data_IF_414897964710
#
_entry.id   IF_414897964710
#
_cell.length_a   1.000
_cell.length_b   1.000
_cell.length_c   1.000
_cell.angle_alpha   90.00
_cell.angle_beta   90.00
_cell.angle_gamma   90.00
#
_symmetry.space_group_name_H-M   'P 1'
#
loop_
_entity.id
_entity.type
_entity.pdbx_description
1 polymer ?
#
# COMPACT_ATOMS: atom_id res chain seq x y z
N UNK A 1 15.61 4.61 -20.28
CA UNK A 1 15.20 4.56 -21.54
C UNK A 1 16.36 3.04 -22.29
N UNK A 2 17.16 3.16 -22.23
CA UNK A 2 18.47 2.66 -22.78
C UNK A 2 18.21 1.21 -22.29
N UNK A 3 18.10 0.88 -21.33
CA UNK A 3 17.78 -0.47 -20.66
C UNK A 3 17.26 -1.41 -20.84
N UNK A 4 15.74 -1.03 -21.63
CA UNK A 4 14.76 -1.48 -21.29
C UNK A 4 14.54 -1.63 -22.50
N UNK A 5 15.43 -1.53 -23.75
CA UNK A 5 15.51 -1.81 -24.76
C UNK A 5 16.52 -2.85 -25.30
N UNK A 6 17.24 -3.15 -24.91
CA UNK A 6 18.73 -3.90 -24.57
C UNK A 6 18.64 -5.35 -24.22
N UNK A 7 17.52 -5.92 -23.34
CA UNK A 7 16.91 -7.31 -23.39
C UNK A 7 15.21 -7.84 -24.12
N UNK A 8 15.10 -8.32 -24.59
CA UNK A 8 14.17 -8.77 -25.06
C UNK A 8 13.18 -8.73 -26.06
N UNK A 9 13.62 -8.01 -26.84
CA UNK A 9 13.29 -7.45 -28.43
C UNK A 9 13.84 -7.42 -29.72
N UNK A 10 15.06 -8.01 -29.35
CA UNK A 10 16.08 -7.29 -30.49
C UNK A 10 17.06 -8.62 -30.49
N UNK A 11 17.34 -9.26 -29.79
CA UNK A 11 18.13 -9.97 -29.45
C UNK A 11 17.96 -11.95 -28.91
N UNK A 12 18.50 -12.76 -29.86
CA UNK A 12 18.23 -13.90 -29.36
C UNK A 12 19.90 -14.26 -29.44
N UNK A 13 20.09 -14.79 -27.67
CA UNK A 13 20.84 -15.53 -27.47
C UNK A 13 20.45 -17.16 -27.43
N UNK A 14 20.92 -18.13 -28.35
CA UNK A 14 20.66 -19.31 -28.82
C UNK A 14 22.02 -20.01 -29.18
N UNK A 15 22.08 -21.21 -28.80
CA UNK A 15 23.32 -22.46 -28.46
C UNK A 15 24.08 -22.03 -27.78
N UNK A 16 25.08 -23.73 -26.94
CA UNK A 16 25.52 -23.05 -25.89
C UNK A 16 25.46 -23.00 -24.31
N UNK A 17 24.67 -22.35 -24.22
CA UNK A 17 24.49 -22.35 -22.86
C UNK A 17 23.08 -23.01 -22.08
N UNK A 18 23.92 -24.07 -21.05
CA UNK A 18 23.57 -25.29 -21.22
C UNK A 18 23.77 -24.81 -19.24
N UNK A 19 23.36 -23.68 -18.81
CA UNK A 19 23.59 -24.06 -17.20
C UNK A 19 22.89 -21.99 -17.23
N UNK A 20 22.43 -21.66 -16.39
CA UNK A 20 21.54 -20.67 -15.43
C UNK A 20 22.70 -19.53 -15.34
N UNK A 21 23.89 -20.19 -14.94
CA UNK A 21 24.97 -19.28 -14.51
C UNK A 21 25.36 -18.45 -16.12
N UNK A 22 25.73 -19.59 -17.46
CA UNK A 22 25.97 -18.76 -18.52
C UNK A 22 25.30 -17.82 -19.44
N UNK A 23 23.52 -18.37 -18.80
CA UNK A 23 22.69 -17.07 -19.47
C UNK A 23 22.93 -15.74 -18.72
N UNK A 24 23.03 -16.02 -17.73
CA UNK A 24 23.49 -14.46 -16.58
C UNK A 24 24.63 -14.20 -16.92
N UNK A 25 25.57 -14.86 -17.59
CA UNK A 25 26.91 -13.77 -18.25
C UNK A 25 26.58 -13.59 -19.73
N UNK A 26 26.08 -14.60 -19.62
CA UNK A 26 25.75 -14.11 -22.11
C UNK A 26 24.93 -12.75 -22.04
N UNK A 27 24.21 -13.11 -20.84
CA UNK A 27 23.19 -11.52 -20.93
C UNK A 27 23.87 -10.30 -20.58
N UNK A 28 24.54 -10.33 -19.34
CA UNK A 28 25.38 -9.48 -19.18
C UNK A 28 26.77 -8.75 -19.41
N UNK A 29 27.23 -9.71 -20.76
CA UNK A 29 27.85 -9.55 -21.60
C UNK A 29 27.52 -8.81 -22.90
N UNK A 30 26.08 -9.56 -23.10
CA UNK A 30 25.95 -8.65 -24.44
C UNK A 30 25.32 -6.80 -23.75
N UNK A 31 24.28 -6.84 -22.76
CA UNK A 31 24.27 -5.71 -22.50
C UNK A 31 25.38 -4.43 -22.69
N UNK A 32 26.68 -4.94 -22.37
CA UNK A 32 27.63 -4.14 -21.93
C UNK A 32 27.74 -3.70 -23.53
N UNK A 33 28.59 -4.42 -24.22
CA UNK A 33 28.69 -4.36 -25.60
C UNK A 33 27.80 -3.79 -26.70
N UNK A 34 26.26 -3.92 -26.05
CA UNK A 34 25.40 -2.94 -27.05
C UNK A 34 25.23 -1.99 -26.68
N UNK A 35 25.13 -1.53 -25.46
CA UNK A 35 25.85 0.09 -24.59
C UNK A 35 26.58 0.80 -25.05
N UNK A 36 28.01 -0.35 -25.23
CA UNK A 36 28.95 0.54 -25.89
C UNK A 36 28.92 0.90 -27.24
N UNK A 37 28.17 -0.05 -28.42
CA UNK A 37 27.67 0.49 -29.57
C UNK A 37 26.93 1.51 -29.79
N UNK A 38 26.12 1.79 -29.16
CA UNK A 38 25.14 2.35 -28.90
C UNK A 38 25.95 4.21 -28.41
N UNK A 39 26.53 4.00 -27.49
CA UNK A 39 27.56 5.06 -27.10
C UNK A 39 28.59 5.66 -28.27
N UNK A 40 29.08 4.60 -29.18
CA UNK A 40 30.10 4.70 -30.36
C UNK A 40 28.99 5.49 -31.63
N UNK A 41 27.74 5.42 -31.24
CA UNK A 41 26.38 5.82 -32.92
C UNK A 41 26.52 4.40 -33.74
N UNK A 42 26.87 3.83 -33.09
CA UNK A 42 26.41 2.68 -34.01
C UNK A 42 24.34 2.00 -34.02
N UNK A 43 24.26 0.78 -34.29
CA UNK A 43 23.30 0.30 -34.66
C UNK A 43 23.43 -1.32 -34.19
N UNK A 44 22.21 -1.35 -33.17
CA UNK A 44 22.39 -3.36 -32.91
C UNK A 44 21.40 -3.62 -33.83
N UNK A 45 22.40 -4.86 -34.14
CA UNK A 45 21.91 -5.96 -35.29
C UNK A 45 20.66 -6.59 -34.91
N UNK A 46 19.91 -7.10 -35.27
CA UNK A 46 19.14 -8.39 -35.09
C UNK A 46 20.13 -9.65 -35.39
N UNK A 47 20.62 -10.42 -34.38
CA UNK A 47 21.88 -11.82 -35.46
C UNK A 47 21.50 -12.77 -34.19
N UNK A 48 22.61 -14.18 -34.70
CA UNK A 48 22.06 -15.48 -33.28
C UNK A 48 23.47 -14.96 -32.84
N UNK A 49 23.57 -14.95 -31.44
CA UNK A 49 25.01 -15.45 -30.76
C UNK A 49 25.36 -16.29 -30.10
N UNK A 50 26.24 -17.04 -29.95
CA UNK A 50 27.05 -17.76 -29.71
C UNK A 50 27.92 -17.51 -28.45
N UNK A 51 27.53 -18.22 -26.76
CA UNK A 51 28.19 -17.66 -25.89
C UNK A 51 29.54 -18.71 -26.03
N UNK A 52 31.02 -18.26 -25.64
CA UNK A 52 32.22 -18.63 -25.50
C UNK A 52 31.97 -18.62 -23.96
N UNK A 53 32.05 -19.78 -22.96
CA UNK A 53 31.86 -20.07 -21.69
C UNK A 53 33.24 -19.58 -21.06
N UNK A 54 34.27 -19.92 -21.84
CA UNK A 54 36.11 -19.66 -21.52
C UNK A 54 36.29 -18.71 -21.51
N UNK A 55 35.85 -17.52 -22.60
CA UNK A 55 36.37 -16.72 -22.73
C UNK A 55 35.35 -15.51 -21.98
N UNK A 56 33.99 -15.51 -21.71
CA UNK A 56 32.99 -14.63 -21.31
C UNK A 56 32.54 -14.08 -22.20
N UNK A 57 32.86 -14.53 -23.26
CA UNK A 57 32.22 -13.52 -24.72
C UNK A 57 31.21 -14.10 -25.26
N UNK A 58 30.28 -13.11 -26.33
CA UNK A 58 29.60 -13.91 -27.11
C UNK A 58 30.43 -13.21 -28.65
N UNK A 59 30.03 -14.77 -29.26
CA UNK A 59 30.65 -14.44 -30.74
C UNK A 59 29.30 -14.22 -31.72
N UNK A 60 29.13 -13.39 -33.03
CA UNK A 60 28.08 -13.64 -33.93
C UNK A 60 28.27 -14.49 -34.80
N UNK A 61 26.92 -15.67 -34.72
CA UNK A 61 26.98 -16.43 -35.80
C UNK A 61 26.34 -16.47 -37.11
N UNK A 62 24.99 -15.66 -37.08
CA UNK A 62 23.97 -15.70 -38.24
C UNK A 62 23.39 -14.84 -38.11
N UNK A 63 23.07 -13.57 -38.81
CA UNK A 63 22.44 -12.37 -38.98
C UNK A 63 21.62 -12.80 -39.34
N UNK A 64 19.78 -12.12 -38.79
CA UNK A 64 18.71 -12.62 -38.92
C UNK A 64 18.32 -11.00 -39.84
N UNK A 65 18.56 -10.93 -41.07
CA UNK A 65 18.53 -10.15 -41.84
C UNK A 65 16.81 -9.75 -42.36
N UNK A 66 16.20 -10.24 -42.28
CA UNK A 66 14.86 -10.50 -42.79
C UNK A 66 13.68 -11.39 -42.36
N UNK A 67 12.59 -11.46 -42.08
CA UNK A 67 11.37 -12.07 -41.64
C UNK A 67 11.41 -12.93 -42.84
N UNK A 68 12.07 -13.03 -44.16
CA UNK A 68 11.88 -13.62 -44.99
C UNK A 68 12.02 -15.24 -44.61
N UNK A 69 13.22 -15.40 -43.73
CA UNK A 69 13.99 -16.67 -43.26
C UNK A 69 13.17 -17.21 -42.30
N UNK A 70 11.96 -16.97 -42.15
CA UNK A 70 10.88 -17.44 -41.44
C UNK A 70 10.22 -18.06 -42.13
N UNK A 71 9.94 -17.89 -43.41
CA UNK A 71 8.75 -18.36 -44.56
C UNK A 71 7.20 -17.85 -44.30
N UNK A 72 6.90 -16.41 -43.60
CA UNK A 72 5.62 -16.61 -43.38
C UNK A 72 4.77 -16.39 -43.99
N UNK A 73 4.27 -17.29 -44.74
CA UNK A 73 3.02 -17.81 -45.82
C UNK A 73 1.87 -17.89 -44.70
N UNK A 74 0.76 -17.47 -45.10
CA UNK A 74 -0.40 -18.14 -45.06
C UNK A 74 -0.80 -19.11 -44.52
N UNK A 75 -1.03 -20.05 -43.46
CA UNK A 75 -1.70 -21.32 -43.32
C UNK A 75 -2.75 -21.64 -44.18
N UNK A 76 -2.42 -22.66 -45.25
CA UNK A 76 -3.60 -23.06 -45.96
C UNK A 76 -4.79 -23.27 -45.33
N UNK A 77 -4.60 -24.32 -44.40
CA UNK A 77 -5.74 -24.31 -43.43
C UNK A 77 -6.42 -23.38 -42.24
N UNK A 78 -5.87 -21.81 -42.52
CA UNK A 78 -6.15 -20.60 -41.64
C UNK A 78 -7.38 -19.78 -42.79
N UNK A 79 -8.18 -19.32 -42.75
CA UNK A 79 -9.07 -18.73 -43.52
C UNK A 79 -8.59 -17.24 -42.79
N UNK A 80 -8.30 -16.04 -43.81
CA UNK A 80 -8.06 -15.28 -43.39
C UNK A 80 -8.81 -14.52 -42.14
N UNK A 81 -8.86 -13.91 -41.31
CA UNK A 81 -10.01 -13.79 -40.40
C UNK A 81 -10.00 -12.11 -40.53
N UNK A 82 -11.70 -11.53 -41.03
CA UNK A 82 -11.33 -9.95 -41.60
C UNK A 82 -12.33 -9.18 -39.99
N UNK A 83 -11.94 -8.35 -39.36
CA UNK A 83 -12.14 -7.72 -38.06
C UNK A 83 -13.02 -6.39 -38.95
N UNK A 84 -14.56 -6.46 -38.50
CA UNK A 84 -15.47 -5.17 -39.33
C UNK A 84 -15.05 -4.31 -38.27
N UNK A 85 -14.76 -2.66 -38.90
CA UNK A 85 -14.69 -1.55 -38.28
C UNK A 85 -15.48 -1.68 -36.90
N UNK A 86 -17.03 -2.03 -37.43
CA UNK A 86 -18.01 -1.91 -36.47
C UNK A 86 -17.48 -2.88 -34.85
N UNK A 87 -17.18 -3.77 -35.21
CA UNK A 87 -16.74 -4.91 -34.13
C UNK A 87 -15.49 -4.13 -33.46
N UNK A 88 -14.39 -3.57 -34.12
CA UNK A 88 -13.30 -2.89 -33.71
C UNK A 88 -13.86 -1.27 -32.47
N UNK A 89 -15.01 -0.85 -33.02
CA UNK A 89 -15.42 0.66 -32.43
C UNK A 89 -16.17 -0.38 -31.35
N UNK A 90 -16.78 -0.96 -31.30
CA UNK A 90 -17.66 -1.70 -30.26
C UNK A 90 -16.87 -2.44 -29.35
N UNK A 91 -15.54 -2.97 -29.36
CA UNK A 91 -14.48 -3.65 -28.61
C UNK A 91 -14.16 -2.27 -27.62
N UNK A 92 -13.82 -1.14 -28.24
CA UNK A 92 -13.38 -0.13 -28.12
C UNK A 92 -13.86 0.57 -26.83
N UNK A 93 -15.16 0.68 -27.21
CA UNK A 93 -16.30 1.60 -25.92
C UNK A 93 -16.00 0.68 -25.03
N UNK A 94 -16.56 -0.88 -25.00
CA UNK A 94 -16.47 -2.07 -24.19
C UNK A 94 -15.48 -1.98 -23.48
N UNK A 95 -14.29 -1.35 -23.74
CA UNK A 95 -12.70 -1.80 -23.22
C UNK A 95 -12.86 -1.06 -21.85
N UNK A 96 -12.82 -1.66 -20.73
CA UNK A 96 -12.56 -1.23 -19.14
C UNK A 96 -11.36 -0.39 -19.30
N UNK A 97 -10.92 0.84 -18.32
CA UNK A 97 -9.90 1.65 -18.09
C UNK A 97 -8.81 0.59 -17.53
N UNK A 98 -7.59 0.68 -18.79
CA UNK A 98 -6.40 0.44 -18.28
C UNK A 98 -5.98 0.70 -17.36
N UNK A 99 -4.67 -0.26 -16.65
CA UNK A 99 -4.06 -0.28 -15.43
C UNK A 99 -3.37 1.37 -14.98
N UNK A 100 -2.82 1.45 -16.31
CA UNK A 100 -1.97 2.59 -16.28
C UNK A 100 -2.93 4.19 -15.98
N UNK A 101 -3.63 3.88 -16.72
CA UNK A 101 -4.77 5.21 -16.86
C UNK A 101 -5.37 5.28 -15.86
N UNK A 102 -6.34 4.07 -14.96
CA UNK A 102 -6.48 3.69 -13.90
C UNK A 102 -5.40 4.40 -12.79
N UNK A 103 -4.05 3.64 -12.40
CA UNK A 103 -3.38 4.66 -12.19
C UNK A 103 -3.01 6.04 -11.74
N UNK A 104 -2.66 6.79 -13.02
CA UNK A 104 -2.57 8.30 -12.95
C UNK A 104 -4.09 8.65 -12.35
N UNK A 105 -5.08 8.21 -12.56
CA UNK A 105 -6.43 8.44 -12.10
C UNK A 105 -5.91 8.21 -10.71
N UNK A 106 -6.14 7.49 -9.84
CA UNK A 106 -5.95 7.36 -8.35
C UNK A 106 -5.23 8.07 -7.81
N UNK A 107 -3.76 8.49 -8.55
CA UNK A 107 -3.10 9.24 -8.35
C UNK A 107 -3.41 10.84 -7.86
N UNK A 108 -3.98 11.64 -9.28
CA UNK A 108 -4.75 12.62 -9.35
C UNK A 108 -6.21 12.65 -8.64
N UNK A 109 -7.11 12.08 -8.58
CA UNK A 109 -8.38 11.93 -7.99
C UNK A 109 -8.48 11.81 -6.94
N UNK A 110 -7.51 10.18 -6.33
CA UNK A 110 -7.33 10.71 -4.48
C UNK A 110 -5.91 10.93 -3.93
N UNK A 111 -4.93 11.76 -4.57
CA UNK A 111 -3.56 12.22 -3.96
C UNK A 111 -3.36 11.05 -3.65
N UNK A 112 -3.38 9.79 -4.26
CA UNK A 112 -2.42 8.66 -3.97
C UNK A 112 -0.69 9.15 -4.23
N UNK A 113 0.36 8.43 -3.64
CA UNK A 113 1.50 7.93 -3.83
C UNK A 113 1.50 7.09 -5.09
N UNK A 114 2.65 7.21 -6.36
CA UNK A 114 2.45 5.99 -7.23
C UNK A 114 3.08 5.16 -6.78
N UNK A 115 3.04 4.44 -5.81
CA UNK A 115 3.62 3.48 -5.00
C UNK A 115 2.34 2.69 -4.58
N UNK A 116 1.39 3.61 -3.89
CA UNK A 116 0.04 3.19 -3.26
C UNK A 116 -0.67 2.65 -4.35
N UNK A 117 -1.01 3.63 -5.32
CA UNK A 117 -1.77 3.39 -6.74
C UNK A 117 -1.72 2.49 -6.99
N UNK A 118 0.25 1.95 -7.61
CA UNK A 118 0.97 0.54 -8.20
C UNK A 118 -0.24 -0.63 -7.45
N UNK A 119 -0.13 -0.57 -6.43
CA UNK A 119 -0.34 -1.45 -5.63
C UNK A 119 -1.89 -1.89 -5.45
N UNK A 120 -2.53 -0.61 -5.80
CA UNK A 120 -4.28 -1.11 -5.43
C UNK A 120 -4.24 -1.22 -6.95
N UNK A 121 -3.99 -0.71 -7.87
CA UNK A 121 -4.50 -1.14 -9.20
C UNK A 121 -3.63 -2.26 -10.18
N UNK A 122 -2.77 -3.06 -9.40
CA UNK A 122 -2.50 -4.30 -9.29
C UNK A 122 -2.97 -5.67 -9.96
N UNK A 123 -4.20 -5.50 -9.34
CA UNK A 123 -5.19 -6.54 -9.57
C UNK A 123 -6.69 -5.90 -9.79
N UNK A 124 -7.73 -6.44 -10.82
CA UNK A 124 -9.11 -5.72 -10.84
C UNK A 124 -9.55 -5.44 -9.67
N UNK A 125 -10.01 -6.45 -9.04
CA UNK A 125 -11.06 -6.93 -7.81
C UNK A 125 -9.81 -6.03 -6.55
N UNK A 126 -8.84 -5.69 -6.35
CA UNK A 126 -8.42 -5.03 -5.36
C UNK A 126 -8.61 -3.22 -5.63
N UNK A 127 -8.63 -2.55 -7.05
CA UNK A 127 -9.05 -1.60 -7.46
C UNK A 127 -10.43 -1.44 -7.45
N UNK A 128 -11.16 -2.47 -8.03
CA UNK A 128 -12.75 -2.61 -7.54
C UNK A 128 -13.19 -1.95 -6.34
N UNK A 129 -12.79 -3.19 -4.95
CA UNK A 129 -12.29 -2.87 -3.77
C UNK A 129 -12.04 -1.19 -3.34
N UNK A 130 -11.16 -1.26 -3.30
CA UNK A 130 -10.42 0.18 -3.33
C UNK A 130 -11.50 1.39 -3.08
N UNK A 131 -11.77 1.50 -5.11
CA UNK A 131 -12.87 2.28 -5.56
C UNK A 131 -14.23 2.42 -4.58
N UNK A 132 -14.72 1.56 -3.74
CA UNK A 132 -15.94 1.48 -3.25
C UNK A 132 -15.51 1.74 -2.11
N UNK A 133 -14.36 1.54 -1.45
CA UNK A 133 -14.16 1.80 -0.24
C UNK A 133 -13.92 3.30 0.24
N UNK A 134 -13.74 3.46 -0.86
CA UNK A 134 -13.14 5.32 -0.75
C UNK A 134 -14.05 6.41 -1.42
N UNK A 135 -15.56 5.81 -2.04
CA UNK A 135 -16.52 6.69 -2.56
C UNK A 135 -17.14 7.37 -1.04
N UNK A 136 -16.61 8.38 -1.22
CA UNK A 136 -17.08 10.00 0.03
C UNK A 136 -16.54 9.57 1.17
N UNK A 137 -15.17 8.87 1.07
CA UNK A 137 -14.71 8.52 2.18
C UNK A 137 -12.81 9.10 2.23
N UNK A 138 -12.22 9.58 3.54
CA UNK A 138 -10.76 9.54 2.88
C UNK A 138 -10.28 8.77 2.53
N UNK A 139 -9.77 8.49 0.84
CA UNK A 139 -9.06 7.68 0.18
C UNK A 139 -7.59 6.88 0.39
N UNK A 140 -6.90 8.60 1.09
CA UNK A 140 -5.74 8.45 1.61
C UNK A 140 -5.75 7.15 2.78
N UNK A 141 -6.87 6.89 3.83
CA UNK A 141 -6.69 6.39 4.86
C UNK A 141 -7.53 5.04 4.49
N UNK A 142 -7.80 4.79 3.59
CA UNK A 142 -8.80 3.59 3.41
C UNK A 142 -7.49 2.99 2.45
N UNK A 143 -6.63 3.63 1.78
CA UNK A 143 -5.78 2.77 1.14
C UNK A 143 -4.36 2.21 2.11
N UNK A 144 -4.40 2.73 2.91
CA UNK A 144 -3.26 2.74 4.33
C UNK A 144 -4.12 1.04 4.90
N UNK A 145 -5.58 1.51 4.98
CA UNK A 145 -5.59 0.26 5.37
C UNK A 145 -6.37 -0.93 4.86
N UNK A 146 -6.25 -0.99 3.47
CA UNK A 146 -6.06 -2.34 2.75
C UNK A 146 -4.68 -2.37 2.89
N UNK A 147 -3.61 -1.43 2.01
CA UNK A 147 -2.60 -1.60 2.32
C UNK A 147 -2.07 -2.69 3.64
N UNK A 148 -2.11 -2.35 4.38
CA UNK A 148 -1.93 -2.93 5.74
C UNK A 148 -2.78 -4.11 6.51
N UNK A 149 -3.20 -3.74 7.08
CA UNK A 149 -4.10 -4.81 7.90
C UNK A 149 -4.88 -5.64 6.97
N UNK A 150 -5.98 -5.03 5.94
CA UNK A 150 -7.02 -5.96 5.54
C UNK A 150 -5.71 -7.07 4.59
N UNK A 151 -5.00 -6.82 3.77
CA UNK A 151 -4.03 -7.97 3.01
C UNK A 151 -3.26 -8.55 3.91
N UNK A 152 -2.93 -8.10 5.37
CA UNK A 152 -2.00 -9.06 6.33
C UNK A 152 -3.34 -9.88 6.62
N UNK A 153 -4.67 -9.69 6.79
CA UNK A 153 -5.56 -10.53 7.35
C UNK A 153 -6.10 -11.56 6.14
N UNK A 154 -6.30 -11.30 5.00
CA UNK A 154 -6.72 -12.14 3.56
C UNK A 154 -5.43 -12.81 3.64
N UNK A 155 -3.96 -12.24 3.41
CA UNK A 155 -2.88 -13.67 3.35
C UNK A 155 -3.02 -14.29 4.68
N UNK A 156 -3.05 -14.21 5.80
CA UNK A 156 -3.35 -15.27 7.19
C UNK A 156 -4.40 -16.26 6.89
N UNK A 157 -5.88 -15.91 6.03
CA UNK A 157 -6.69 -16.43 5.75
C UNK A 157 -6.69 -17.49 4.51
N UNK A 158 -5.89 -17.05 3.50
CA UNK A 158 -5.83 -17.83 2.44
C UNK A 158 -6.69 -16.99 1.33
N UNK A 159 -7.15 -16.17 1.65
CA UNK A 159 -8.34 -15.66 0.61
C UNK A 159 -7.78 -14.76 -0.16
N UNK A 160 -8.45 -14.23 -1.55
CA UNK A 160 -8.46 -13.21 -2.04
C UNK A 160 -9.18 -12.14 -1.38
N UNK A 161 -9.32 -10.92 -2.13
CA UNK A 161 -9.67 -9.34 -2.06
C UNK A 161 -11.50 -9.74 -2.68
N UNK A 162 -11.74 -10.61 -3.50
CA UNK A 162 -12.97 -10.59 -3.56
C UNK A 162 -14.01 -11.51 -2.33
N UNK A 163 -12.99 -12.26 -1.49
CA UNK A 163 -13.69 -13.15 -0.37
C UNK A 163 -12.97 -12.43 0.80
N UNK A 164 -12.74 -11.24 0.39
CA UNK A 164 -13.06 -10.55 1.96
C UNK A 164 -13.82 -10.80 3.19
N UNK A 165 -14.02 -11.08 4.02
CA UNK A 165 -14.97 -11.11 5.28
C UNK A 165 -15.50 -9.29 5.73
N UNK A 166 -14.57 -8.72 5.11
CA UNK A 166 -14.95 -6.64 5.56
C UNK A 166 -15.52 -6.36 4.19
N UNK A 167 -16.52 -5.66 3.90
CA UNK A 167 -17.49 -5.01 2.76
C UNK A 167 -16.50 -3.37 2.38
N UNK A 168 -16.54 -3.66 1.16
CA UNK A 168 -16.07 -2.15 0.93
C UNK A 168 -16.09 -0.76 1.67
N UNK A 169 -17.68 -0.94 1.89
CA UNK A 169 -18.85 0.11 2.76
C UNK A 169 -18.35 -0.20 4.04
N UNK A 170 -17.83 -1.15 4.22
CA UNK A 170 -17.59 -1.30 6.14
C UNK A 170 -16.27 -0.69 6.55
N UNK A 171 -15.31 -0.43 5.57
CA UNK A 171 -14.06 -0.35 5.92
C UNK A 171 -14.24 1.17 5.03
N UNK A 172 -15.25 1.87 4.68
CA UNK A 172 -15.24 3.48 4.40
C UNK A 172 -15.42 3.78 6.10
N UNK A 173 -17.01 3.12 6.13
CA UNK A 173 -17.36 3.63 7.57
C UNK A 173 -16.55 3.75 8.51
N UNK A 174 -15.77 2.68 8.87
CA UNK A 174 -14.81 2.38 10.25
C UNK A 174 -14.14 3.62 9.91
N UNK A 175 -13.04 3.98 8.88
CA UNK A 175 -12.62 5.41 8.85
C UNK A 175 -12.90 6.28 8.65
N UNK A 176 -14.82 6.58 8.87
CA UNK A 176 -14.90 7.83 9.02
C UNK A 176 -15.38 8.05 10.34
N UNK A 177 -15.37 6.51 11.13
CA UNK A 177 -15.96 6.61 12.79
C UNK A 177 -14.28 7.48 12.77
N UNK A 178 -13.21 6.94 12.65
CA UNK A 178 -12.20 7.55 13.33
C UNK A 178 -11.52 9.13 13.05
N UNK A 179 -12.12 9.31 11.72
CA UNK A 179 -11.75 11.02 11.20
C UNK A 179 -12.42 11.58 12.14
N UNK A 180 -14.20 11.07 12.40
CA UNK A 180 -14.67 12.24 13.78
C UNK A 180 -14.15 11.81 14.68
N UNK A 181 -13.51 11.16 15.00
CA UNK A 181 -12.80 10.79 16.36
C UNK A 181 -13.31 10.13 17.27
N UNK A 182 -14.61 9.07 16.52
CA UNK A 182 -15.36 7.99 17.30
C UNK A 182 -14.90 7.10 17.61
N UNK A 183 -13.78 6.57 16.91
CA UNK A 183 -12.72 5.79 17.21
C UNK A 183 -11.22 6.35 17.80
N UNK A 184 -10.19 5.81 18.27
CA UNK A 184 -8.61 5.75 17.94
C UNK A 184 -7.97 4.96 17.25
N UNK A 185 -7.00 5.11 16.75
CA UNK A 185 -6.40 4.52 15.64
C UNK A 185 -6.33 2.96 16.34
N UNK A 186 -5.92 3.08 17.41
CA UNK A 186 -5.74 1.53 18.31
C UNK A 186 -7.12 0.92 18.39
N UNK A 187 -8.23 1.53 19.04
CA UNK A 187 -9.83 1.27 19.02
C UNK A 187 -10.12 0.76 17.52
N UNK A 188 -10.00 1.55 16.44
CA UNK A 188 -10.20 1.00 15.13
C UNK A 188 -9.36 -0.54 14.87
N UNK A 189 -8.23 -1.01 15.58
CA UNK A 189 -7.81 -2.41 15.30
C UNK A 189 -9.04 -3.27 15.37
N UNK A 190 -8.95 -3.08 17.10
CA UNK A 190 -10.00 -3.95 17.43
C UNK A 190 -11.07 -4.36 16.80
N UNK A 191 -11.90 -2.93 16.37
CA UNK A 191 -13.12 -2.92 15.23
C UNK A 191 -12.70 -3.72 14.12
N UNK A 192 -11.64 -3.60 13.45
CA UNK A 192 -11.34 -4.11 12.36
C UNK A 192 -11.45 -5.92 12.39
N UNK A 193 -10.97 -6.38 14.07
CA UNK A 193 -10.76 -7.74 13.90
C UNK A 193 -12.06 -7.95 14.31
N UNK A 194 -12.93 -7.31 15.05
CA UNK A 194 -14.34 -8.00 15.33
C UNK A 194 -15.20 -7.92 14.05
N UNK A 195 -15.00 -7.18 12.86
CA UNK A 195 -15.69 -7.28 11.37
C UNK A 195 -15.38 -8.35 10.59
N UNK A 196 -13.76 -8.73 11.10
CA UNK A 196 -13.05 -10.02 10.53
C UNK A 196 -13.80 -11.43 10.82
N UNK A 197 -13.85 -11.28 12.58
CA UNK A 197 -14.68 -12.26 13.14
C UNK A 197 -15.80 -12.88 12.94
N UNK A 198 -16.46 -11.53 13.17
CA UNK A 198 -18.41 -11.48 13.32
C UNK A 198 -18.78 -11.35 12.41
N UNK A 199 -18.31 -10.48 11.00
CA UNK A 199 -18.82 -9.89 9.93
C UNK A 199 -19.87 -8.56 9.91
N UNK A 200 -20.23 -8.25 11.36
CA UNK A 200 -20.80 -7.43 11.47
C UNK A 200 -20.42 -5.87 11.07
N UNK A 201 -21.31 -4.69 11.15
CA UNK A 201 -20.66 -3.34 10.59
C UNK A 201 -20.22 -2.77 11.68
N UNK A 202 -19.81 -1.77 11.78
CA UNK A 202 -18.43 -1.24 12.27
C UNK A 202 -19.05 -0.49 13.35
N UNK A 203 -20.77 -0.02 12.99
CA UNK A 203 -21.71 0.56 13.94
C UNK A 203 -21.84 -0.16 15.05
N UNK A 204 -22.32 -1.79 14.31
CA UNK A 204 -22.95 -2.19 15.72
C UNK A 204 -22.04 -3.02 16.81
N UNK A 205 -20.55 -2.98 16.30
CA UNK A 205 -19.89 -3.48 16.87
C UNK A 205 -19.34 -2.68 17.82
N UNK A 206 -19.21 -1.26 17.55
CA UNK A 206 -19.03 -0.48 18.28
C UNK A 206 -19.91 0.30 19.38
N UNK A 207 -21.29 -0.04 19.15
CA UNK A 207 -22.57 -0.08 19.91
C UNK A 207 -22.48 -1.13 20.78
N UNK A 208 -21.85 -2.82 20.33
CA UNK A 208 -22.24 -4.22 21.49
C UNK A 208 -21.39 -3.80 22.31
N UNK A 209 -20.17 -3.32 21.63
CA UNK A 209 -18.91 -3.46 22.75
C UNK A 209 -18.41 -2.41 24.06
N UNK A 210 -19.51 -1.48 23.37
CA UNK A 210 -18.70 0.26 24.01
C UNK A 210 -18.09 0.66 23.59
N UNK A 211 -17.34 0.77 22.36
CA UNK A 211 -16.18 1.11 21.94
C UNK A 211 -15.70 2.44 21.44
N UNK A 212 -16.80 3.31 21.80
CA UNK A 212 -17.17 4.56 21.36
C UNK A 212 -15.87 5.48 22.42
N UNK A 213 -14.92 6.17 21.71
CA UNK A 213 -14.04 6.95 22.17
C UNK A 213 -14.58 7.76 23.05
N UNK A 214 -14.19 8.32 24.62
CA UNK A 214 -14.74 8.97 25.67
C UNK A 214 -14.05 10.64 25.14
N UNK A 215 -14.93 11.34 24.73
CA UNK A 215 -14.40 12.86 24.45
C UNK A 215 -15.07 13.51 25.06
N UNK A 216 -15.80 13.05 26.20
CA UNK A 216 -16.65 13.90 27.71
C UNK A 216 -15.28 14.53 28.73
N UNK A 217 -14.84 15.83 28.42
CA UNK A 217 -14.24 16.29 29.50
C UNK A 217 -14.41 15.84 30.48
N UNK A 218 -15.25 15.90 31.08
CA UNK A 218 -15.84 15.96 32.69
C UNK A 218 -15.87 14.44 33.01
N UNK A 219 -15.45 13.26 32.00
CA UNK A 219 -15.25 11.89 32.78
C UNK A 219 -13.53 11.71 32.30
N UNK A 220 -13.23 12.24 31.13
CA UNK A 220 -11.33 12.07 31.56
C UNK A 220 -10.82 12.96 32.75
N UNK A 221 -11.31 14.20 33.28
CA UNK A 221 -10.97 14.65 33.76
C UNK A 221 -11.18 14.27 35.69
N UNK A 222 -12.09 13.17 35.78
CA UNK A 222 -12.16 12.12 36.58
C UNK A 222 -11.50 11.58 36.28
N UNK A 223 -10.58 11.12 35.61
CA UNK A 223 -9.85 9.79 35.43
C UNK A 223 -8.69 10.20 36.11
N UNK A 224 -8.16 11.36 35.49
CA UNK A 224 -6.99 11.99 35.52
C UNK A 224 -6.68 12.73 37.06
N UNK A 225 -8.41 13.10 37.66
CA UNK A 225 -7.63 12.83 38.91
C UNK A 225 -7.34 12.29 40.27
N UNK A 226 -8.00 10.69 39.37
CA UNK A 226 -8.12 9.44 40.37
C UNK A 226 -6.78 9.21 40.16
N UNK A 227 -6.17 9.71 39.00
CA UNK A 227 -4.88 8.70 38.63
C UNK A 227 -3.71 9.79 39.15
N UNK A 228 -3.68 11.42 39.64
CA UNK A 228 -3.12 12.18 40.23
C UNK A 228 -3.18 11.96 42.06
N UNK A 229 -4.65 11.37 42.46
CA UNK A 229 -4.51 10.80 43.60
C UNK A 229 -3.87 9.40 43.97
N UNK A 230 -3.91 8.89 43.01
CA UNK A 230 -3.46 7.43 43.81
C UNK A 230 -1.92 7.49 43.50
N UNK A 231 -0.99 8.77 42.88
CA UNK A 231 0.22 8.58 42.89
C UNK A 231 1.35 10.23 43.31
N UNK A 232 0.55 10.40 44.66
CA UNK A 232 1.11 12.06 45.17
C UNK A 232 2.65 11.80 44.98
N UNK A 233 3.43 10.84 45.07
CA UNK A 233 5.16 10.97 45.27
C UNK A 233 5.20 11.16 43.88
N UNK A 234 4.70 10.91 43.19
CA UNK A 234 4.90 10.71 41.34
C UNK A 234 4.59 12.39 40.89
N UNK A 235 3.64 12.92 41.27
CA UNK A 235 3.21 14.23 41.51
C UNK A 235 3.90 15.38 42.53
N UNK A 236 4.45 14.93 43.75
CA UNK A 236 5.58 15.68 43.80
C UNK A 236 6.93 16.07 43.62
N UNK A 237 7.31 14.39 42.89
CA UNK A 237 8.79 14.84 41.63
C UNK A 237 8.33 15.28 40.76
N UNK A 238 7.01 15.35 40.36
CA UNK A 238 6.71 16.51 38.78
C UNK A 238 6.93 17.99 39.12
N UNK A 239 6.36 18.24 40.49
CA UNK A 239 6.31 19.45 41.31
C UNK A 239 7.93 19.59 41.45
N UNK A 240 8.84 18.83 41.91
CA UNK A 240 9.91 19.03 41.82
C UNK A 240 11.30 19.36 40.77
N UNK A 241 10.24 19.81 39.23
CA UNK A 241 10.44 19.82 38.16
C UNK A 241 11.07 18.90 36.84
N UNK A 242 10.46 17.90 36.70
CA UNK A 242 10.88 16.70 36.40
C UNK A 242 9.68 16.83 35.36
N UNK A 243 9.42 17.17 34.31
CA UNK A 243 8.83 17.61 33.41
C UNK A 243 8.19 16.15 32.27
N UNK A 244 9.53 14.84 32.06
CA UNK A 244 9.33 13.64 31.79
C UNK A 244 7.86 13.20 32.11
N UNK A 245 7.90 13.58 33.69
CA UNK A 245 6.57 12.55 34.42
C UNK A 245 5.31 12.59 33.68
N UNK A 246 5.22 13.77 32.98
CA UNK A 246 3.79 14.46 32.56
C UNK A 246 3.60 13.31 31.51
N UNK A 247 4.35 12.66 30.33
CA UNK A 247 4.13 11.96 29.55
C UNK A 247 3.50 9.95 30.68
N UNK A 248 4.41 10.05 31.44
CA UNK A 248 3.99 8.97 32.34
C UNK A 248 2.80 8.65 33.11
N UNK A 249 2.08 10.09 33.54
CA UNK A 249 0.68 10.60 33.74
C UNK A 249 -0.35 9.94 32.77
N UNK A 250 0.03 10.42 31.27
CA UNK A 250 -0.47 10.80 30.09
C UNK A 250 -0.74 8.98 30.20
N UNK A 251 0.13 8.09 30.02
CA UNK A 251 0.33 7.01 30.02
C UNK A 251 -0.85 5.90 30.99
N UNK A 252 -0.20 5.97 32.50
CA UNK A 252 -1.79 5.57 33.36
C UNK A 252 -2.91 6.31 33.35
N UNK A 253 -3.26 7.48 32.86
CA UNK A 253 -4.73 7.62 32.20
C UNK A 253 -5.08 6.97 31.55
N UNK A 254 -4.36 6.75 30.03
CA UNK A 254 -4.74 6.07 29.31
C UNK A 254 -4.87 4.19 29.81
N UNK A 255 -4.09 3.72 30.19
CA UNK A 255 -4.80 2.50 30.93
C UNK A 255 -6.19 2.38 31.54
N UNK A 256 -5.81 3.46 32.71
CA UNK A 256 -7.10 3.65 33.74
C UNK A 256 -8.73 3.65 32.54
N UNK A 257 -8.45 4.22 31.44
CA UNK A 257 -9.83 4.41 30.29
C UNK A 257 -9.50 3.57 29.73
N UNK A 258 -8.44 2.37 29.60
CA UNK A 258 -8.72 1.30 29.02
C UNK A 258 -8.22 1.65 27.51
N UNK A 259 -7.56 2.57 27.23
CA UNK A 259 -7.40 3.44 25.63
C UNK A 259 -8.62 4.11 24.85
N UNK A 260 -9.32 4.21 25.83
CA UNK A 260 -10.63 5.03 25.41
C UNK A 260 -10.78 6.64 25.40
N UNK A 261 -9.99 7.14 26.00
CA UNK A 261 -9.71 8.51 26.25
C UNK A 261 -9.19 9.23 25.26
N UNK A 262 -9.49 10.44 24.63
CA UNK A 262 -8.88 11.22 23.59
C UNK A 262 -7.35 11.10 23.77
N UNK A 263 -6.30 10.96 23.25
CA UNK A 263 -4.73 11.46 23.48
C UNK A 263 -4.27 12.78 23.49
N UNK A 264 -5.12 13.70 22.84
CA UNK A 264 -4.78 15.18 22.54
C UNK A 264 -5.85 15.93 23.56
N UNK A 265 -6.93 15.54 23.50
CA UNK A 265 -7.76 15.75 24.92
C UNK A 265 -7.23 15.71 26.30
N UNK A 266 -6.43 14.39 26.71
CA UNK A 266 -5.65 14.20 27.89
C UNK A 266 -4.37 14.90 27.83
N UNK A 267 -3.72 15.05 27.15
CA UNK A 267 -2.46 16.00 26.76
C UNK A 267 -2.96 17.01 27.13
N UNK A 268 -4.09 17.92 26.55
CA UNK A 268 -4.46 19.31 26.81
C UNK A 268 -5.03 19.56 28.42
N UNK A 269 -6.14 18.76 28.69
CA UNK A 269 -6.29 18.50 30.13
C UNK A 269 -5.13 18.36 31.53
N UNK A 270 -4.29 17.05 30.56
CA UNK A 270 -2.73 17.22 31.58
C UNK A 270 -2.19 18.58 32.16
N UNK A 271 -1.98 19.08 30.92
CA UNK A 271 -1.11 20.51 30.93
C UNK A 271 -1.57 21.19 31.64
N UNK A 272 -3.25 21.66 31.70
CA UNK A 272 -4.61 22.40 32.09
C UNK A 272 -4.03 22.31 33.88
N UNK A 273 -4.55 20.60 33.95
CA UNK A 273 -4.34 20.41 35.59
C UNK A 273 -3.21 20.91 36.33
N UNK A 274 -1.95 20.73 36.10
CA UNK A 274 -0.78 20.47 36.44
C UNK A 274 -0.33 22.12 36.08
N UNK A 275 -0.49 22.91 35.18
CA UNK A 275 -0.38 24.24 35.16
C UNK A 275 -1.12 25.21 36.19
N UNK A 276 -2.32 24.56 36.99
CA UNK A 276 -2.99 25.01 37.95
C UNK A 276 -2.41 24.48 39.57
N UNK A 277 -2.13 23.33 39.10
CA UNK A 277 -1.15 22.46 40.71
C UNK A 277 0.11 23.12 41.05
N UNK A 278 0.59 23.71 39.84
CA UNK A 278 1.66 24.84 40.10
C UNK A 278 1.52 25.74 39.98
N UNK A 279 0.25 26.43 40.10
CA UNK A 279 0.11 27.98 40.36
C UNK A 279 -0.09 28.30 41.72
N UNK A 280 -0.88 27.26 42.45
CA UNK A 280 -1.38 27.57 43.77
C UNK A 280 -0.46 27.95 44.83
N UNK A 281 0.93 27.21 44.63
CA UNK A 281 2.46 27.35 45.12
C UNK A 281 3.10 28.61 45.52
N UNK A 282 2.90 29.17 44.48
CA UNK A 282 3.41 30.45 44.25
C UNK A 282 2.55 31.82 45.14
N UNK A 283 1.29 31.26 45.54
CA UNK A 283 1.00 32.20 46.60
C UNK A 283 0.77 32.15 48.08
N UNK A 284 1.72 31.30 48.27
CA UNK A 284 2.16 31.21 50.11
C UNK A 284 3.18 31.35 50.74
#
# INVERSE_FOLDING_TARGET
EITTRLVGSEMCIRDSVNSIRFVMQAIEYEAKRQVELLEEGGKVVQETRKFDSVKGETRSMRSKETAVDYRYFYDPDLIPLRLSDDLIERLRKEMPELPTDKKKRFMEQFGLPAYDAGQLVAEKEIAAYFEKAAAGHDAKKVANWIMGDLFATLNKLGKSIAQSPVSPENLGRMVDLINDGTLSSRIAKDVFQYMVEEGKTPDEIVEEKGLKQVTDTGAIEKIVDEVIAANPDKVAEYKGGKDKLLGWFVGQTMRASKGKANPALLNELMTVSYTHLRAHETRS
#
